data_IF_872860192595
#
_entry.id   IF_872860192595
#
_cell.length_a   1.000
_cell.length_b   1.000
_cell.length_c   1.000
_cell.angle_alpha   90.00
_cell.angle_beta   90.00
_cell.angle_gamma   90.00
#
_symmetry.space_group_name_H-M   'P 1'
#
loop_
_entity.id
_entity.type
_entity.pdbx_description
1 polymer ?
#
# COMPACT_ATOMS: atom_id res chain seq x y z
N UNK A 1 27.94 9.44 -15.54
CA UNK A 1 27.57 8.63 -16.19
C UNK A 1 26.77 9.32 -17.38
N UNK A 2 27.62 10.07 -18.82
CA UNK A 2 27.30 10.93 -19.62
C UNK A 2 26.00 10.04 -20.67
N UNK A 3 24.95 10.16 -19.65
CA UNK A 3 23.54 9.33 -20.61
C UNK A 3 22.86 10.99 -21.28
N UNK A 4 22.78 10.92 -22.21
CA UNK A 4 22.20 12.17 -22.60
C UNK A 4 20.52 11.98 -22.39
N UNK A 5 19.58 12.47 -22.16
CA UNK A 5 18.27 12.52 -21.73
C UNK A 5 17.63 12.13 -22.54
N UNK A 6 17.56 12.03 -24.01
CA UNK A 6 17.04 11.33 -24.86
C UNK A 6 17.30 9.65 -24.60
N UNK A 7 18.09 9.59 -24.94
CA UNK A 7 18.64 8.17 -24.36
C UNK A 7 17.67 7.38 -22.93
N UNK A 8 17.73 7.96 -22.24
CA UNK A 8 17.38 8.03 -21.09
C UNK A 8 15.35 8.25 -21.11
N UNK A 9 14.89 8.59 -21.38
CA UNK A 9 13.46 8.79 -22.13
C UNK A 9 13.03 7.27 -22.77
N UNK A 10 13.83 7.33 -23.91
CA UNK A 10 13.77 5.98 -25.01
C UNK A 10 13.36 5.00 -24.44
N UNK A 11 14.32 4.35 -23.43
CA UNK A 11 14.70 3.40 -22.21
C UNK A 11 13.60 3.37 -21.07
N UNK A 12 13.46 4.28 -20.72
CA UNK A 12 11.77 4.76 -19.82
C UNK A 12 10.77 4.29 -20.08
N UNK A 13 10.04 4.36 -21.77
CA UNK A 13 8.82 4.14 -22.47
C UNK A 13 8.87 2.51 -22.72
N UNK A 14 10.39 2.19 -23.20
CA UNK A 14 10.54 1.18 -23.60
C UNK A 14 10.25 0.31 -22.07
N UNK A 15 10.42 -0.12 -21.08
CA UNK A 15 10.99 -0.89 -19.66
C UNK A 15 9.84 -0.46 -19.05
N UNK A 16 9.36 0.77 -18.82
CA UNK A 16 7.98 0.70 -17.86
C UNK A 16 7.01 0.85 -19.05
N UNK A 17 6.21 -0.88 -19.13
CA UNK A 17 5.14 -0.52 -19.37
C UNK A 17 3.91 0.13 -18.98
N UNK A 18 2.92 0.45 -19.20
CA UNK A 18 1.55 1.04 -19.11
C UNK A 18 0.95 0.23 -17.75
N UNK A 19 0.99 -1.20 -17.47
CA UNK A 19 0.87 -2.50 -17.05
C UNK A 19 0.96 -1.95 -15.02
N UNK A 20 2.73 -1.22 -15.54
CA UNK A 20 2.98 -1.23 -13.85
C UNK A 20 1.96 -0.31 -13.24
N UNK A 21 1.40 0.66 -13.80
CA UNK A 21 0.80 1.96 -13.48
C UNK A 21 -0.76 1.35 -13.34
N UNK A 22 -1.71 -0.03 -13.75
CA UNK A 22 -2.79 -0.33 -13.66
C UNK A 22 -2.51 -1.18 -12.45
N UNK A 23 -1.33 -2.03 -12.15
CA UNK A 23 -1.58 -2.46 -11.55
C UNK A 23 -1.03 -1.62 -9.81
N UNK A 24 -0.01 -0.78 -10.08
CA UNK A 24 -0.53 0.14 -8.36
C UNK A 24 -1.87 0.72 -8.01
N UNK A 25 -2.58 1.43 -9.10
CA UNK A 25 -3.88 1.73 -9.29
C UNK A 25 -5.13 1.09 -8.62
N UNK A 26 -4.80 -0.30 -9.19
CA UNK A 26 -5.87 -1.47 -8.78
C UNK A 26 -5.40 -1.62 -7.58
N UNK A 27 -4.54 -1.39 -6.89
CA UNK A 27 -3.67 -1.95 -5.14
C UNK A 27 -4.36 -0.92 -4.27
N UNK A 28 -4.25 0.32 -4.47
CA UNK A 28 -4.57 1.43 -3.56
C UNK A 28 -5.90 1.46 -2.89
N UNK A 29 -7.32 0.96 -3.63
CA UNK A 29 -8.51 0.67 -3.03
C UNK A 29 -8.19 -0.69 -2.28
N UNK A 30 -7.79 -1.72 -2.15
CA UNK A 30 -7.39 -3.01 -1.30
C UNK A 30 -6.57 -2.02 -0.05
N UNK A 31 -5.17 -1.27 -0.25
CA UNK A 31 -4.92 -0.58 1.39
C UNK A 31 -6.04 0.14 1.58
N UNK A 32 -6.75 0.95 0.95
CA UNK A 32 -7.75 1.84 1.61
C UNK A 32 -8.99 0.98 2.33
N UNK A 33 -9.40 -0.08 1.87
CA UNK A 33 -10.33 -0.86 2.75
C UNK A 33 -9.88 -1.36 4.13
N UNK A 34 -8.29 -1.82 4.07
CA UNK A 34 -7.86 -2.33 5.10
C UNK A 34 -7.29 -1.89 6.05
N UNK A 35 -7.25 -0.58 5.74
CA UNK A 35 -6.77 0.66 6.76
C UNK A 35 -8.47 1.26 7.52
N UNK A 36 -9.48 1.37 6.09
CA UNK A 36 -10.28 1.47 6.82
C UNK A 36 -11.22 0.83 7.77
N UNK A 37 -11.16 -0.73 7.45
CA UNK A 37 -11.70 -1.91 8.11
C UNK A 37 -11.05 -1.75 9.69
N UNK A 38 -9.78 -1.71 9.70
CA UNK A 38 -9.03 -1.71 10.82
C UNK A 38 -8.91 -0.25 11.65
N UNK A 39 -9.18 0.51 11.09
CA UNK A 39 -9.38 2.24 12.06
C UNK A 39 -10.91 1.98 12.74
N UNK A 40 -12.08 1.21 11.56
CA UNK A 40 -13.50 1.45 12.35
C UNK A 40 -13.35 0.22 14.03
N UNK A 41 -12.86 -1.29 13.50
CA UNK A 41 -12.76 -1.72 14.51
C UNK A 41 -12.33 -1.57 15.71
N UNK A 42 -10.82 -0.86 15.78
CA UNK A 42 -10.06 -0.07 16.77
C UNK A 42 -11.41 1.34 17.40
N UNK A 43 -11.57 1.89 16.52
CA UNK A 43 -12.49 2.68 17.26
C UNK A 43 -13.74 2.59 17.74
N UNK A 44 -14.34 1.09 17.60
CA UNK A 44 -15.35 0.65 18.55
C UNK A 44 -15.08 0.06 19.42
N UNK A 45 -13.94 0.08 19.79
CA UNK A 45 -13.02 -0.36 21.00
C UNK A 45 -13.05 0.32 21.98
N UNK A 46 -13.13 1.44 22.06
CA UNK A 46 -12.74 2.57 22.74
C UNK A 46 -13.94 2.43 23.66
N UNK A 47 -13.15 2.40 25.08
CA UNK A 47 -13.67 2.67 26.35
C UNK A 47 -14.18 4.44 26.44
N UNK A 48 -14.86 4.34 27.20
CA UNK A 48 -15.16 6.52 26.95
C UNK A 48 -14.12 7.23 28.30
N UNK A 49 -12.83 6.66 28.51
CA UNK A 49 -11.79 7.35 28.91
C UNK A 49 -10.77 8.03 27.73
N UNK A 50 -10.33 8.90 27.91
CA UNK A 50 -9.23 9.37 26.86
C UNK A 50 -8.19 8.89 26.71
N UNK A 51 -7.49 8.54 27.56
CA UNK A 51 -6.16 7.79 27.88
C UNK A 51 -6.63 6.31 26.94
N UNK A 52 -7.52 5.92 26.85
CA UNK A 52 -7.92 4.13 25.92
C UNK A 52 -8.11 5.03 23.90
N UNK A 53 -8.58 6.13 23.83
CA UNK A 53 -8.66 6.44 22.81
C UNK A 53 -6.85 6.73 22.38
N UNK A 54 -6.17 7.04 23.18
CA UNK A 54 -4.41 7.87 23.14
C UNK A 54 -4.41 5.75 22.54
N UNK A 55 -4.07 4.71 23.11
CA UNK A 55 -3.46 3.89 23.46
C UNK A 55 -4.58 2.78 22.18
N UNK A 56 -5.67 3.04 22.00
CA UNK A 56 -6.70 2.42 20.85
C UNK A 56 -6.04 2.83 19.39
N UNK A 57 -5.78 4.06 19.41
CA UNK A 57 -5.12 4.90 17.86
C UNK A 57 -3.76 4.48 17.90
N UNK A 58 -2.71 4.48 18.71
CA UNK A 58 -1.61 4.35 18.01
C UNK A 58 -1.74 2.37 17.70
N UNK A 59 -2.20 1.69 18.57
CA UNK A 59 -2.39 0.32 18.13
C UNK A 59 -3.49 0.02 16.84
N UNK A 60 -4.10 0.88 16.35
CA UNK A 60 -4.96 1.23 15.17
C UNK A 60 -4.14 1.36 13.89
N UNK A 61 -3.03 2.51 13.90
CA UNK A 61 -1.75 2.68 13.20
C UNK A 61 -1.07 1.53 13.11
N UNK A 62 -0.47 0.79 13.93
CA UNK A 62 0.13 -0.09 13.54
C UNK A 62 0.05 -1.47 12.98
N UNK A 63 -1.64 -1.71 13.25
CA UNK A 63 -1.81 -2.86 12.69
C UNK A 63 -2.35 -2.70 11.59
N UNK A 64 -2.56 -1.47 11.12
CA UNK A 64 -3.05 -1.18 9.63
C UNK A 64 -1.74 -1.15 8.85
N UNK A 65 -0.60 -0.58 9.27
CA UNK A 65 0.62 -0.82 8.35
C UNK A 65 0.99 -1.69 7.67
N UNK A 66 1.23 -2.70 9.49
CA UNK A 66 1.14 -4.29 9.21
C UNK A 66 0.31 -4.73 8.39
N UNK A 67 -0.87 -4.36 8.26
CA UNK A 67 -2.13 -5.26 7.34
C UNK A 67 -1.49 -4.92 6.05
N UNK A 68 -1.13 -3.55 5.93
CA UNK A 68 -0.87 -3.02 4.06
C UNK A 68 0.07 -4.33 3.91
N UNK A 69 1.24 -3.82 4.76
CA UNK A 69 2.31 -4.56 4.26
C UNK A 69 2.37 -5.95 3.91
N UNK A 70 1.84 -6.90 4.67
CA UNK A 70 1.56 -8.46 4.32
C UNK A 70 0.55 -8.69 3.10
N UNK A 71 -0.39 -7.83 2.95
CA UNK A 71 -1.16 -7.61 1.62
C UNK A 71 -0.56 -7.03 0.69
N UNK A 72 0.66 -6.10 0.48
CA UNK A 72 1.41 -5.59 -0.80
C UNK A 72 2.51 -6.77 -0.78
N UNK A 73 2.80 -7.53 0.24
CA UNK A 73 3.52 -8.80 0.07
C UNK A 73 3.14 -9.77 -0.69
N UNK A 74 1.40 -9.97 -0.89
CA UNK A 74 0.85 -11.10 -0.98
C UNK A 74 0.84 -10.94 -2.66
N UNK A 75 0.26 -9.47 -2.63
CA UNK A 75 0.21 -8.84 -4.18
C UNK A 75 1.36 -9.32 -4.83
N UNK A 76 2.49 -8.41 -4.55
CA UNK A 76 3.96 -8.67 -4.70
C UNK A 76 4.44 -10.25 -5.43
N UNK A 77 4.38 -11.21 -4.68
CA UNK A 77 4.52 -12.60 -5.53
C UNK A 77 3.29 -13.04 -6.14
N UNK A 78 2.23 -12.79 -6.13
CA UNK A 78 1.07 -12.72 -7.30
C UNK A 78 1.61 -12.02 -8.33
N UNK A 79 1.77 -11.16 -8.65
CA UNK A 79 2.30 -10.34 -9.78
C UNK A 79 3.79 -10.96 -10.77
N UNK A 80 4.48 -10.80 -9.46
CA UNK A 80 6.27 -11.28 -10.01
C UNK A 80 5.98 -13.10 -10.44
N UNK A 81 4.85 -14.08 -9.84
CA UNK A 81 4.28 -15.19 -10.64
C UNK A 81 3.61 -14.95 -11.89
N UNK A 82 3.27 -14.04 -12.31
CA UNK A 82 1.77 -13.34 -13.15
C UNK A 82 2.78 -12.51 -14.51
N UNK A 83 4.07 -12.79 -13.79
CA UNK A 83 5.04 -12.42 -15.26
C UNK A 83 5.40 -10.81 -15.49
N UNK A 84 4.99 -10.20 -14.11
CA UNK A 84 4.92 -8.31 -14.27
C UNK A 84 5.60 -7.98 -13.17
#
# INVERSE_FOLDING_TARGET
LNISFDSYLARFGQEVDIKHLYVGLFKAPFFGVVIAFIGCMRGFQISGNTQSVGTYTTVSVVNAIFGVIMVDALFSIIFTQLGI
#
